data_IF_662568070511
#
_entry.id   IF_662568070511
#
_cell.length_a   1.000
_cell.length_b   1.000
_cell.length_c   1.000
_cell.angle_alpha   90.00
_cell.angle_beta   90.00
_cell.angle_gamma   90.00
#
_symmetry.space_group_name_H-M   'P 1'
#
loop_
_entity.id
_entity.type
_entity.pdbx_description
1 polymer ?
#
# COMPACT_ATOMS: atom_id res chain seq x y z
N UNK A 1 17.10 -38.39 -0.82
CA UNK A 1 17.16 -36.69 -1.58
C UNK A 1 17.90 -37.32 -3.07
N UNK A 2 18.92 -38.01 -3.02
CA UNK A 2 20.00 -37.68 -4.55
C UNK A 2 18.64 -38.93 -5.43
N UNK A 3 18.38 -40.28 -4.62
CA UNK A 3 17.09 -41.21 -5.94
C UNK A 3 15.69 -40.15 -6.32
N UNK A 4 15.63 -39.24 -5.09
CA UNK A 4 14.35 -38.57 -5.48
C UNK A 4 14.14 -37.46 -6.59
N UNK A 5 15.56 -36.93 -6.61
CA UNK A 5 15.84 -35.89 -7.67
C UNK A 5 15.81 -36.45 -8.86
N UNK A 6 16.79 -37.54 -9.37
CA UNK A 6 16.53 -38.38 -10.42
C UNK A 6 15.30 -38.88 -10.92
N UNK A 7 14.26 -39.62 -10.03
CA UNK A 7 12.78 -40.04 -10.31
C UNK A 7 12.14 -39.06 -10.74
N UNK A 8 12.71 -37.48 -10.15
CA UNK A 8 11.81 -36.60 -11.22
C UNK A 8 12.13 -36.33 -11.98
N UNK A 9 13.22 -36.22 -12.73
CA UNK A 9 13.79 -35.86 -13.65
C UNK A 9 13.53 -36.73 -15.22
N UNK A 10 13.42 -37.91 -14.34
CA UNK A 10 12.58 -39.60 -15.92
C UNK A 10 11.34 -39.45 -15.81
N UNK A 11 10.95 -39.03 -15.20
CA UNK A 11 9.11 -39.33 -15.00
C UNK A 11 8.33 -37.97 -15.59
N UNK A 12 8.73 -37.01 -16.23
CA UNK A 12 8.59 -35.91 -16.54
C UNK A 12 7.64 -35.03 -15.28
N UNK A 13 7.84 -35.50 -14.22
CA UNK A 13 6.99 -34.94 -12.48
C UNK A 13 7.79 -33.62 -12.60
N UNK A 14 9.05 -33.35 -12.96
CA UNK A 14 9.32 -31.61 -12.78
C UNK A 14 8.41 -30.84 -13.20
N UNK A 15 7.79 -30.95 -14.41
CA UNK A 15 6.80 -29.87 -14.43
C UNK A 15 5.31 -29.69 -14.05
N UNK A 16 4.81 -31.29 -13.39
CA UNK A 16 3.72 -31.32 -12.72
C UNK A 16 4.07 -30.78 -11.12
N UNK A 17 5.15 -31.16 -10.15
CA UNK A 17 6.14 -30.10 -9.13
C UNK A 17 6.23 -29.05 -9.52
N UNK A 18 6.41 -28.04 -10.46
CA UNK A 18 6.52 -26.73 -10.41
C UNK A 18 5.20 -26.26 -10.83
N UNK A 19 4.36 -26.52 -11.81
CA UNK A 19 3.13 -26.04 -12.05
C UNK A 19 2.11 -26.54 -10.39
N UNK A 20 1.95 -27.47 -9.62
CA UNK A 20 1.40 -27.73 -8.85
C UNK A 20 1.85 -27.43 -7.69
N UNK A 21 3.28 -26.96 -7.39
CA UNK A 21 3.73 -26.14 -6.16
C UNK A 21 3.37 -24.31 -6.81
N UNK A 22 3.28 -23.79 -8.12
CA UNK A 22 3.02 -23.21 -8.64
C UNK A 22 1.61 -22.51 -8.55
N UNK A 23 0.54 -23.60 -8.22
CA UNK A 23 -0.88 -23.29 -8.33
C UNK A 23 -0.95 -23.75 -7.07
N UNK A 24 -0.55 -24.56 -5.86
CA UNK A 24 -0.69 -24.36 -4.33
C UNK A 24 0.05 -22.79 -4.26
N UNK A 25 1.14 -22.61 -4.21
CA UNK A 25 1.58 -20.68 -4.21
C UNK A 25 0.75 -19.39 -4.92
N UNK A 26 -0.14 -20.01 -6.03
CA UNK A 26 -0.86 -19.22 -6.49
C UNK A 26 -1.97 -18.59 -5.44
N UNK A 27 -2.38 -19.64 -4.72
CA UNK A 27 -3.68 -19.72 -3.87
C UNK A 27 -3.91 -19.69 -2.44
N UNK A 28 -2.32 -19.68 -1.64
CA UNK A 28 -2.30 -19.77 -0.55
C UNK A 28 -2.37 -17.97 0.23
N UNK A 29 -3.77 -17.96 0.29
CA UNK A 29 -3.64 -16.70 1.78
C UNK A 29 -2.66 -16.46 2.24
N UNK A 30 -1.45 -15.26 1.61
CA UNK A 30 -0.30 -15.28 3.06
C UNK A 30 -0.77 -14.33 4.22
N UNK A 31 -0.81 -14.97 5.55
CA UNK A 31 -1.37 -14.66 6.66
C UNK A 31 -0.65 -13.41 7.42
N UNK A 32 0.89 -13.65 7.03
CA UNK A 32 1.65 -12.81 7.52
C UNK A 32 1.57 -11.23 6.64
N UNK A 33 2.43 -11.40 5.50
CA UNK A 33 1.76 -10.13 4.95
C UNK A 33 0.04 -9.38 4.90
N UNK A 34 -0.60 -10.20 5.21
CA UNK A 34 -2.00 -9.43 5.55
C UNK A 34 -2.43 -8.99 6.59
N UNK A 35 -1.63 -9.72 7.72
CA UNK A 35 -1.62 -8.98 9.32
C UNK A 35 -0.68 -7.75 9.12
N UNK A 36 0.66 -7.62 8.44
CA UNK A 36 1.65 -6.88 8.13
C UNK A 36 1.23 -5.17 8.01
N UNK A 37 0.02 -5.63 6.35
CA UNK A 37 -0.31 -4.59 6.05
C UNK A 37 -2.04 -3.79 6.51
N UNK A 38 -2.74 -4.80 7.05
CA UNK A 38 -3.50 -4.38 7.67
C UNK A 38 -3.08 -3.17 8.88
N UNK A 39 -1.60 -3.96 9.58
CA UNK A 39 -0.88 -2.85 11.41
C UNK A 39 -0.40 -1.57 10.60
N UNK A 40 -0.10 -2.16 9.00
CA UNK A 40 1.20 -0.74 8.04
C UNK A 40 -0.26 0.61 7.54
N UNK A 41 -1.58 0.01 6.77
CA UNK A 41 -2.27 0.95 6.83
C UNK A 41 -3.29 1.58 7.72
N UNK A 42 -3.55 0.63 8.93
CA UNK A 42 -4.51 1.02 10.33
C UNK A 42 -2.65 2.01 10.59
N UNK A 43 -1.78 2.44 10.56
CA UNK A 43 -0.55 2.97 11.36
C UNK A 43 -0.20 4.23 10.81
N UNK A 44 -0.03 4.23 9.08
CA UNK A 44 0.16 5.38 8.48
C UNK A 44 -1.21 5.97 8.41
N UNK A 45 -2.08 5.32 8.40
CA UNK A 45 -3.57 6.36 8.19
C UNK A 45 -3.44 6.79 9.55
N UNK A 46 -3.53 6.82 10.62
CA UNK A 46 -3.57 7.09 12.19
C UNK A 46 -2.33 8.40 11.73
N UNK A 47 -1.26 8.09 11.58
CA UNK A 47 -0.32 9.08 11.63
C UNK A 47 -0.73 10.22 10.33
N UNK A 48 -1.35 10.13 9.41
CA UNK A 48 -1.42 11.43 8.45
C UNK A 48 -2.95 11.49 9.43
N UNK A 49 -4.15 11.10 9.49
CA UNK A 49 -5.14 11.99 10.22
C UNK A 49 -4.56 12.60 11.53
N UNK A 50 -4.06 12.41 12.13
CA UNK A 50 -3.15 13.07 13.50
C UNK A 50 -2.57 14.16 12.99
N UNK A 51 -1.77 14.52 11.49
CA UNK A 51 -0.87 15.25 11.03
C UNK A 51 -2.12 16.16 10.79
N UNK A 52 -3.22 15.65 10.25
CA UNK A 52 -4.31 17.07 9.43
C UNK A 52 -4.89 17.39 10.23
N UNK A 53 -5.24 16.72 11.68
CA UNK A 53 -5.87 17.53 12.21
C UNK A 53 -5.48 18.43 13.36
N UNK A 54 -3.88 18.15 13.42
CA UNK A 54 -2.74 19.01 14.05
C UNK A 54 -3.01 20.34 13.12
N UNK A 55 -2.55 19.88 11.96
CA UNK A 55 -2.51 21.08 11.18
C UNK A 55 -3.47 21.98 10.94
N UNK A 56 -5.16 21.42 11.02
CA UNK A 56 -6.32 22.10 11.09
C UNK A 56 -5.94 23.59 12.12
N UNK A 57 -5.55 22.67 13.52
CA UNK A 57 -5.71 23.68 14.49
C UNK A 57 -4.83 24.36 14.67
N UNK A 58 -3.65 24.12 13.96
CA UNK A 58 -2.20 25.22 14.41
C UNK A 58 -2.56 26.26 12.95
N UNK A 59 -3.45 25.75 11.80
CA UNK A 59 -3.50 26.80 11.04
C UNK A 59 -4.64 27.68 10.79
N UNK A 60 -5.71 27.47 11.83
CA UNK A 60 -7.25 28.36 11.82
C UNK A 60 -7.28 29.12 11.42
N UNK A 61 -6.32 30.51 11.93
CA UNK A 61 -6.57 31.86 11.31
C UNK A 61 -6.25 32.24 10.29
N UNK A 62 -5.44 31.34 9.55
CA UNK A 62 -5.22 31.23 7.99
C UNK A 62 -6.11 31.28 7.11
N UNK A 63 -5.82 33.04 6.37
CA UNK A 63 -6.98 32.32 5.19
C UNK A 63 -7.18 31.67 4.16
N UNK A 64 -5.60 30.52 3.99
CA UNK A 64 -6.06 29.34 2.88
C UNK A 64 -5.62 28.22 3.86
N UNK A 65 -5.65 27.70 5.07
CA UNK A 65 -5.80 26.65 5.66
C UNK A 65 -5.81 25.64 5.85
N UNK A 66 -7.21 24.96 4.80
CA UNK A 66 -7.39 23.80 4.13
C UNK A 66 -6.72 23.47 3.00
N UNK A 67 -6.00 24.44 2.21
CA UNK A 67 -4.61 24.28 0.95
C UNK A 67 -3.42 23.94 1.88
N UNK A 68 -3.09 24.70 3.16
CA UNK A 68 -2.00 24.30 3.48
C UNK A 68 -1.97 22.93 4.57
N UNK A 69 -3.18 22.78 5.10
CA UNK A 69 -3.55 21.50 5.41
C UNK A 69 -2.95 20.56 4.85
N UNK A 70 -3.62 20.19 3.66
CA UNK A 70 -3.45 19.66 2.85
C UNK A 70 -2.00 19.61 1.95
N UNK A 71 -1.29 20.27 1.50
CA UNK A 71 -0.57 20.16 0.89
C UNK A 71 1.29 20.25 1.89
N UNK A 72 1.16 20.66 3.37
CA UNK A 72 1.82 20.35 4.10
C UNK A 72 1.68 18.81 5.21
N UNK A 73 0.19 18.35 5.23
CA UNK A 73 0.25 17.09 5.80
C UNK A 73 0.72 15.95 4.49
N UNK A 74 0.79 16.47 3.58
CA UNK A 74 1.32 15.47 1.98
C UNK A 74 2.85 15.60 2.35
N UNK A 75 3.07 16.79 2.18
CA UNK A 75 4.77 16.92 2.79
C UNK A 75 5.48 16.04 3.63
N UNK A 76 4.97 16.34 4.91
CA UNK A 76 5.40 14.91 6.23
C UNK A 76 5.07 13.79 5.91
N UNK A 77 3.88 13.38 5.19
CA UNK A 77 3.27 11.91 4.99
C UNK A 77 5.04 11.52 3.79
N UNK A 78 4.96 12.20 3.01
CA UNK A 78 5.94 11.57 2.12
C UNK A 78 7.34 12.05 2.07
N UNK A 79 7.84 12.86 3.29
CA UNK A 79 9.23 12.87 4.11
C UNK A 79 9.25 11.52 4.97
N UNK A 80 8.36 11.28 5.17
CA UNK A 80 8.43 9.74 6.69
C UNK A 80 8.53 8.26 5.46
N UNK A 81 8.66 8.73 4.54
CA UNK A 81 8.86 7.72 3.28
C UNK A 81 10.46 7.27 3.06
N UNK A 82 10.94 8.83 3.29
CA UNK A 82 12.49 8.82 3.29
C UNK A 82 13.28 7.68 4.57
N UNK A 83 12.36 7.06 5.16
CA UNK A 83 13.51 6.08 6.00
C UNK A 83 13.26 4.70 4.85
N UNK A 84 12.55 4.32 4.26
CA UNK A 84 13.25 3.17 3.55
C UNK A 84 14.14 3.10 2.69
N UNK A 85 14.49 4.57 2.84
CA UNK A 85 15.96 4.11 1.86
C UNK A 85 16.87 3.46 2.78
N UNK A 86 16.95 3.15 4.43
CA UNK A 86 17.65 2.03 4.75
C UNK A 86 17.94 0.96 4.17
N UNK A 87 15.93 0.62 3.72
CA UNK A 87 16.03 -0.65 3.42
C UNK A 87 15.93 -1.54 1.65
N UNK A 88 15.62 -0.09 1.54
CA UNK A 88 14.90 -0.25 0.09
C UNK A 88 16.12 1.02 -0.99
N UNK A 89 16.37 -0.36 -2.37
CA UNK A 89 17.00 0.74 -3.52
C UNK A 89 16.49 2.15 -3.28
N UNK A 90 17.57 2.98 -3.58
CA UNK A 90 17.57 4.54 -3.32
C UNK A 90 16.28 5.13 -4.37
N UNK A 91 16.31 4.27 -5.89
CA UNK A 91 15.28 5.01 -6.29
C UNK A 91 13.98 4.24 -6.21
N UNK A 92 14.06 3.41 -5.74
CA UNK A 92 12.33 2.27 -5.37
C UNK A 92 12.05 3.53 -3.64
N UNK A 93 12.75 3.80 -2.86
CA UNK A 93 12.41 4.66 -1.91
C UNK A 93 11.96 5.97 -2.14
N UNK A 94 13.17 6.79 -3.12
CA UNK A 94 12.85 7.88 -4.03
C UNK A 94 11.14 8.13 -4.36
N UNK A 95 10.85 6.86 -5.20
CA UNK A 95 9.53 6.63 -5.59
C UNK A 95 8.62 6.63 -4.74
N UNK A 96 8.65 5.74 -3.86
CA UNK A 96 7.70 5.73 -2.66
C UNK A 96 7.41 7.18 -2.38
N UNK A 97 7.99 7.91 -1.92
CA UNK A 97 8.41 9.62 -1.02
C UNK A 97 7.32 9.86 -2.22
N UNK A 98 7.36 10.14 -3.89
CA UNK A 98 6.99 10.77 -4.73
C UNK A 98 5.69 10.15 -4.34
N UNK A 99 5.12 8.96 -4.47
CA UNK A 99 3.13 8.41 -4.62
C UNK A 99 3.33 8.48 -3.35
N UNK A 100 3.40 8.98 -2.09
CA UNK A 100 3.50 8.72 -1.15
C UNK A 100 3.09 10.43 -0.65
N UNK A 101 3.10 11.70 -1.45
CA UNK A 101 3.48 12.85 -1.16
C UNK A 101 2.15 13.30 -2.55
N UNK A 102 1.96 12.67 -3.55
CA UNK A 102 0.81 12.34 -4.13
C UNK A 102 -0.21 12.12 -3.54
N UNK A 103 -0.23 10.50 -3.41
CA UNK A 103 -1.34 9.98 -2.69
C UNK A 103 -1.79 10.74 -1.37
N UNK A 104 -1.06 11.56 -1.11
CA UNK A 104 -0.98 11.92 0.21
C UNK A 104 -2.07 13.37 0.41
N UNK A 105 -1.52 14.00 -1.01
CA UNK A 105 -2.47 15.17 -1.84
C UNK A 105 -3.65 14.49 -1.75
N UNK A 106 -4.11 13.63 -2.64
CA UNK A 106 -5.34 13.10 -3.05
C UNK A 106 -6.58 12.47 -1.78
N UNK A 107 -5.61 11.83 -0.91
CA UNK A 107 -6.36 11.23 0.28
C UNK A 107 -6.52 12.29 1.32
N UNK A 108 -5.91 13.35 1.86
CA UNK A 108 -5.81 14.70 2.54
C UNK A 108 -7.20 14.97 2.27
N UNK A 109 -7.28 15.52 0.74
CA UNK A 109 -9.07 15.86 0.41
C UNK A 109 -10.00 14.87 0.60
N UNK A 110 -10.52 13.88 0.49
CA UNK A 110 -10.86 12.51 0.74
C UNK A 110 -11.42 12.63 1.59
N UNK A 111 -10.12 12.41 2.76
CA UNK A 111 -10.65 12.53 4.47
C UNK A 111 -11.04 13.79 4.34
N UNK A 112 -11.07 15.30 4.44
CA UNK A 112 -11.27 16.34 4.39
C UNK A 112 -12.74 16.35 3.72
N UNK A 113 -13.01 16.02 2.93
CA UNK A 113 -14.68 15.89 2.29
C UNK A 113 -15.44 14.97 3.03
N UNK A 114 -14.76 13.73 3.11
CA UNK A 114 -16.05 12.16 3.77
C UNK A 114 -15.89 12.41 5.20
N UNK A 115 -14.81 12.43 5.96
CA UNK A 115 -14.62 12.32 7.07
C UNK A 115 -14.29 10.89 7.58
N UNK A 116 -14.38 9.91 6.62
CA UNK A 116 -13.84 8.47 7.03
C UNK A 116 -12.70 7.77 6.80
N UNK A 117 -12.09 7.79 7.95
CA UNK A 117 -10.51 7.33 8.00
C UNK A 117 -10.57 5.66 7.52
N UNK A 118 -11.60 4.74 8.44
CA UNK A 118 -11.92 3.88 8.36
C UNK A 118 -11.62 3.35 7.13
N UNK A 119 -12.46 3.76 5.52
CA UNK A 119 -12.45 3.73 4.22
C UNK A 119 -10.64 3.86 3.70
N UNK A 120 -10.31 4.74 4.55
CA UNK A 120 -8.75 4.87 3.99
C UNK A 120 -8.08 4.01 4.45
N UNK A 121 -7.88 3.74 5.64
CA UNK A 121 -7.08 2.40 6.02
C UNK A 121 -7.55 1.07 5.20
N UNK A 122 -8.58 0.49 5.36
CA UNK A 122 -8.79 -0.66 4.21
C UNK A 122 -8.38 -0.18 2.92
N UNK A 123 -8.51 0.35 1.88
CA UNK A 123 -8.04 0.96 0.69
C UNK A 123 -6.41 0.34 0.69
N UNK A 124 -5.61 1.63 2.10
CA UNK A 124 -4.26 1.51 1.75
C UNK A 124 -4.00 -0.16 2.38
N UNK A 125 -4.48 -0.99 3.61
CA UNK A 125 -4.17 -1.84 3.80
C UNK A 125 -4.29 -3.06 2.41
N UNK A 126 -5.31 -2.81 1.62
CA UNK A 126 -4.85 -3.97 0.87
C UNK A 126 -3.83 -3.60 -0.30
N UNK A 127 -3.93 -2.27 -0.54
CA UNK A 127 -2.20 -1.91 -1.57
C UNK A 127 -0.94 -2.59 -0.77
N UNK A 128 -1.08 -2.33 0.69
CA UNK A 128 0.42 -2.50 1.02
C UNK A 128 0.44 -4.50 1.29
N UNK A 129 -1.28 -5.02 1.16
CA UNK A 129 -0.72 -6.42 1.03
C UNK A 129 -0.55 -7.13 -0.23
N UNK A 130 -0.75 -6.41 -1.28
CA UNK A 130 -0.58 -6.45 -2.99
C UNK A 130 1.06 -6.42 -2.90
N UNK A 131 1.68 -5.15 -1.98
CA UNK A 131 3.44 -4.81 -2.28
C UNK A 131 4.00 -5.69 -1.49
N UNK A 132 3.47 -6.13 -0.31
CA UNK A 132 3.86 -7.30 0.78
C UNK A 132 3.98 -8.75 -0.14
N UNK A 133 3.60 -9.01 -0.86
CA UNK A 133 3.00 -10.37 -1.63
C UNK A 133 4.62 -10.07 -2.24
N UNK A 134 4.80 -9.53 -3.35
CA UNK A 134 6.18 -9.00 -4.15
C UNK A 134 7.29 -10.04 -3.55
N UNK A 135 7.95 -9.78 -2.47
CA UNK A 135 9.27 -10.43 -1.83
C UNK A 135 8.75 -11.89 -1.43
N UNK A 136 7.66 -12.43 -1.12
CA UNK A 136 7.21 -13.41 -1.43
C UNK A 136 7.16 -14.75 -2.88
N UNK A 137 7.30 -14.10 -3.67
CA UNK A 137 7.19 -14.43 -5.06
C UNK A 137 6.10 -14.51 -5.68
N UNK A 138 5.07 -14.13 -5.19
CA UNK A 138 3.58 -13.34 -5.62
C UNK A 138 3.41 -12.13 -6.52
N UNK A 139 3.89 -11.81 -7.85
CA UNK A 139 3.53 -10.77 -8.27
C UNK A 139 2.65 -10.04 -9.20
N UNK A 140 2.68 -8.79 -8.41
CA UNK A 140 1.16 -8.10 -9.17
C UNK A 140 1.24 -7.20 -10.39
N UNK A 141 0.44 -7.46 -11.27
CA UNK A 141 0.45 -6.73 -12.43
C UNK A 141 0.26 -5.14 -12.58
N UNK A 142 0.57 -4.75 -13.06
CA UNK A 142 0.37 -3.60 -13.55
C UNK A 142 -1.54 -2.95 -13.53
N UNK A 143 -1.82 -3.87 -14.40
CA UNK A 143 -3.51 -4.04 -13.89
C UNK A 143 -4.04 -3.94 -12.57
N UNK A 144 -3.61 -4.55 -12.08
CA UNK A 144 -3.74 -4.26 -10.47
C UNK A 144 -3.70 -3.00 -10.37
N UNK A 145 -2.27 -2.46 -9.78
CA UNK A 145 -2.22 -1.57 -9.74
C UNK A 145 -3.01 -0.11 -10.18
N UNK A 146 -3.53 -0.44 -11.78
CA UNK A 146 -4.04 0.75 -12.09
C UNK A 146 -5.76 0.69 -11.28
N UNK A 147 -6.40 -0.92 -11.62
CA UNK A 147 -7.29 -0.83 -10.69
C UNK A 147 -7.26 -0.14 -9.91
N UNK A 148 -6.74 -0.18 -8.65
CA UNK A 148 -6.24 0.17 -7.20
C UNK A 148 -6.24 1.68 -7.42
N UNK A 149 -5.89 1.90 -7.81
CA UNK A 149 -5.48 3.97 -8.68
C UNK A 149 -7.12 4.38 -8.47
N UNK A 150 -7.62 3.98 -9.03
CA UNK A 150 -9.24 4.25 -9.55
C UNK A 150 -10.05 3.71 -8.73
N UNK A 151 -10.39 2.78 -7.78
CA UNK A 151 -10.88 2.25 -6.70
C UNK A 151 -10.60 3.55 -5.06
N UNK A 152 -9.35 3.87 -5.31
CA UNK A 152 -8.72 4.77 -4.39
C UNK A 152 -9.35 5.88 -4.10
N UNK A 153 -10.10 6.60 -5.19
CA UNK A 153 -10.73 7.98 -5.40
C UNK A 153 -12.15 7.44 -5.49
N UNK A 154 -12.73 6.50 -6.04
CA UNK A 154 -14.17 6.16 -6.40
C UNK A 154 -14.79 5.70 -5.27
N UNK A 155 -14.41 4.86 -4.31
CA UNK A 155 -15.02 4.40 -3.62
C UNK A 155 -15.05 5.12 -2.18
N UNK A 156 -14.18 5.49 -1.29
CA UNK A 156 -14.52 6.88 -0.53
C UNK A 156 -15.66 7.86 -0.82
N UNK A 157 -15.52 8.36 -2.12
CA UNK A 157 -16.10 9.57 -2.68
C UNK A 157 -17.96 8.73 -2.62
N UNK A 158 -17.98 7.91 -3.64
CA UNK A 158 -19.18 7.03 -3.58
C UNK A 158 -20.20 6.96 -2.22
N UNK A 159 -18.74 6.08 -0.87
CA UNK A 159 -19.93 5.98 0.34
C UNK A 159 -19.86 7.37 0.74
N UNK A 160 -20.21 8.67 0.25
CA UNK A 160 -20.55 9.75 0.45
C UNK A 160 -22.07 9.96 0.17
N UNK A 161 -22.37 9.62 -0.76
CA UNK A 161 -23.85 9.88 -0.46
C UNK A 161 -24.44 8.18 -0.03
#
# INVERSE_FOLDING_TARGET
>A
MIWDILWNICSGSMSRFTSQAFLQSSFRFAWKPFFDAISTGVSEETFRYLSIVTLLECLKETKHQVTFVVIISAMIFGAFHLLNVMDEPFIAAISQVIMAFVSGLVWAIIYLYTGKLWAMMIIHGIYDYFMFLQPIGISTSNSIFIIYCVIEVIIPILLTI
#
